data_IF_532466748328
#
_entry.id   IF_532466748328
#
_cell.length_a   1.000
_cell.length_b   1.000
_cell.length_c   1.000
_cell.angle_alpha   90.00
_cell.angle_beta   90.00
_cell.angle_gamma   90.00
#
_symmetry.space_group_name_H-M   'P 1'
#
loop_
_entity.id
_entity.type
_entity.pdbx_description
1 polymer ?
#
# COMPACT_ATOMS: atom_id res chain seq x y z
N UNK A 1 3.82 -8.10 9.03
CA UNK A 1 4.73 -9.05 9.22
C UNK A 1 5.52 -10.13 8.11
N UNK A 2 5.18 -10.12 7.18
CA UNK A 2 5.86 -10.76 5.81
C UNK A 2 6.81 -9.94 5.15
N UNK A 3 6.02 -8.81 4.88
CA UNK A 3 6.78 -7.20 4.72
C UNK A 3 8.41 -7.23 5.47
N UNK A 4 8.35 -7.33 6.79
CA UNK A 4 9.47 -7.06 7.84
C UNK A 4 10.25 -8.56 7.52
N UNK A 5 9.93 -9.72 6.90
CA UNK A 5 10.21 -10.30 7.23
C UNK A 5 11.56 -10.77 5.71
N UNK A 6 10.69 -10.54 4.60
CA UNK A 6 11.49 -10.40 3.51
C UNK A 6 12.23 -9.25 3.13
N UNK A 7 12.05 -8.10 3.58
CA UNK A 7 13.10 -6.73 4.09
C UNK A 7 14.31 -7.10 4.58
N UNK A 8 14.31 -8.07 5.89
CA UNK A 8 14.96 -7.79 6.74
C UNK A 8 16.18 -9.32 6.47
N UNK A 9 16.07 -9.95 5.36
CA UNK A 9 17.26 -10.64 4.74
C UNK A 9 18.76 -9.66 3.96
N UNK A 10 19.57 -10.59 4.63
CA UNK A 10 21.18 -9.63 5.04
C UNK A 10 21.12 -8.91 3.70
N UNK A 11 20.57 -9.26 2.42
CA UNK A 11 20.47 -8.69 0.95
C UNK A 11 20.21 -7.18 0.92
N UNK A 12 19.08 -6.90 1.79
CA UNK A 12 18.39 -5.77 1.63
C UNK A 12 18.91 -4.62 2.77
N UNK A 13 19.63 -5.30 3.88
CA UNK A 13 19.40 -4.47 5.35
C UNK A 13 20.83 -3.66 5.05
N UNK A 14 20.91 -2.13 5.29
CA UNK A 14 21.05 -0.93 5.47
C UNK A 14 22.02 -0.74 3.77
N UNK A 15 21.53 -0.56 3.17
CA UNK A 15 21.26 -0.18 1.65
C UNK A 15 20.04 0.83 1.69
N UNK A 16 20.89 1.97 1.08
CA UNK A 16 20.33 2.99 0.51
C UNK A 16 18.52 2.70 -0.23
N UNK A 17 18.80 1.45 -1.33
CA UNK A 17 18.29 0.85 -2.01
C UNK A 17 16.69 0.35 -1.47
N UNK A 18 17.31 0.18 0.23
CA UNK A 18 16.20 -0.48 0.64
C UNK A 18 14.69 -0.08 0.59
N UNK A 19 14.50 1.21 -0.02
CA UNK A 19 13.44 2.34 0.31
C UNK A 19 12.72 1.54 -0.95
N UNK A 20 13.07 1.45 -1.95
CA UNK A 20 13.01 0.98 -3.45
C UNK A 20 12.36 -0.54 -3.57
N UNK A 21 13.36 -1.29 -2.70
CA UNK A 21 12.85 -2.70 -2.51
C UNK A 21 11.46 -2.98 -1.41
N UNK A 22 11.39 -1.84 -0.65
CA UNK A 22 10.39 -1.53 0.28
C UNK A 22 8.76 -1.84 -0.96
N UNK A 23 9.10 -0.57 -1.64
CA UNK A 23 7.83 -0.32 -2.60
C UNK A 23 7.39 -1.26 -3.52
N UNK A 24 8.44 -2.26 -3.89
CA UNK A 24 8.66 -3.46 -4.87
C UNK A 24 7.81 -4.82 -4.04
N UNK A 25 8.10 -4.78 -2.99
CA UNK A 25 7.82 -5.76 -2.37
C UNK A 25 6.29 -5.34 -1.81
N UNK A 26 5.87 -4.32 -1.46
CA UNK A 26 4.32 -3.40 -1.51
C UNK A 26 3.82 -3.46 -2.26
N UNK A 27 4.15 -3.41 -3.68
CA UNK A 27 3.21 -3.72 -5.59
C UNK A 27 2.88 -5.21 -4.89
N UNK A 28 4.02 -5.82 -4.96
CA UNK A 28 3.74 -6.97 -5.54
C UNK A 28 2.67 -7.98 -4.75
N UNK A 29 2.55 -7.41 -3.20
CA UNK A 29 1.83 -7.89 -1.87
C UNK A 29 0.21 -7.15 -2.34
N UNK A 30 0.32 -5.93 -2.97
CA UNK A 30 -0.63 -5.31 -3.19
C UNK A 30 -1.63 -6.21 -4.53
N UNK A 31 -0.59 -6.41 -5.50
CA UNK A 31 -1.10 -7.81 -6.89
C UNK A 31 -1.77 -8.30 -6.34
N UNK A 32 -0.53 -9.29 -5.32
CA UNK A 32 -1.29 -10.44 -4.90
C UNK A 32 -2.28 -10.53 -3.82
N UNK A 33 -2.86 -9.74 -3.37
CA UNK A 33 -4.12 -9.37 -2.65
C UNK A 33 -5.09 -8.71 -3.32
N UNK A 34 -4.98 -7.68 -4.71
CA UNK A 34 -5.58 -7.53 -5.17
C UNK A 34 -6.75 -8.81 -6.04
N UNK A 35 -5.61 -10.26 -6.49
CA UNK A 35 -5.97 -11.09 -7.72
C UNK A 35 -6.59 -11.81 -6.55
N UNK A 36 -6.66 -12.36 -5.33
CA UNK A 36 -7.51 -13.00 -4.39
C UNK A 36 -8.65 -12.00 -4.05
N UNK A 37 -8.65 -11.26 -4.17
CA UNK A 37 -10.16 -10.03 -3.82
C UNK A 37 -10.90 -10.36 -5.32
N UNK A 38 -10.44 -10.22 -6.33
CA UNK A 38 -10.62 -10.54 -7.64
C UNK A 38 -11.55 -11.78 -8.17
N UNK A 39 -10.77 -12.99 -7.66
CA UNK A 39 -11.09 -13.99 -7.69
C UNK A 39 -12.31 -14.80 -6.47
N UNK A 40 -12.21 -13.90 -5.22
CA UNK A 40 -13.00 -14.29 -4.31
C UNK A 40 -14.60 -13.62 -4.85
N UNK A 41 -14.64 -12.40 -5.50
CA UNK A 41 -15.90 -11.58 -6.21
C UNK A 41 -16.56 -12.33 -6.97
N UNK A 42 -15.14 -13.28 -7.76
CA UNK A 42 -15.77 -13.74 -8.86
C UNK A 42 -16.59 -15.49 -8.71
N UNK A 43 -15.96 -16.00 -7.66
CA UNK A 43 -16.56 -17.03 -7.23
C UNK A 43 -17.72 -16.70 -6.29
N UNK A 44 -18.18 -15.67 -5.68
CA UNK A 44 -19.33 -15.15 -5.29
C UNK A 44 -20.38 -15.52 -6.21
N UNK A 45 -20.13 -14.62 -7.23
CA UNK A 45 -20.83 -14.02 -8.00
C UNK A 45 -21.00 -15.19 -8.87
N UNK A 46 -21.19 -16.10 -9.26
CA UNK A 46 -20.72 -17.65 -10.17
C UNK A 46 -21.58 -18.39 -9.34
N UNK A 47 -21.58 -18.58 -7.93
CA UNK A 47 -22.06 -19.33 -6.52
C UNK A 47 -23.60 -18.31 -6.23
N UNK A 48 -24.32 -18.05 -6.43
CA UNK A 48 -25.76 -17.32 -6.41
C UNK A 48 -26.20 -18.22 -7.32
N UNK A 49 -27.03 -19.06 -7.80
CA UNK A 49 -28.06 -19.12 -8.04
C UNK A 49 -29.02 -18.18 -8.19
N UNK A 50 -29.50 -17.78 -9.25
CA UNK A 50 -31.47 -17.45 -9.14
C UNK A 50 -31.37 -15.68 -8.97
N UNK A 51 -30.06 -15.30 -8.44
CA UNK A 51 -29.88 -13.56 -8.18
C UNK A 51 -29.20 -13.47 -9.49
N UNK A 52 -29.60 -12.07 -9.87
CA UNK A 52 -29.17 -11.26 -11.31
C UNK A 52 -27.98 -10.59 -10.82
N UNK A 53 -26.87 -11.10 -10.98
CA UNK A 53 -25.52 -10.68 -10.47
C UNK A 53 -25.08 -9.23 -11.32
N UNK A 54 -24.99 -8.03 -10.32
CA UNK A 54 -24.87 -6.84 -11.30
C UNK A 54 -23.12 -6.76 -11.53
N UNK A 55 -23.25 -6.98 -12.70
CA UNK A 55 -21.81 -7.27 -13.00
C UNK A 55 -20.95 -6.21 -12.81
N UNK A 56 -21.35 -4.89 -13.45
CA UNK A 56 -20.89 -3.74 -13.22
C UNK A 56 -20.54 -3.10 -11.93
N UNK A 57 -21.38 -3.36 -11.05
CA UNK A 57 -20.72 -3.15 -9.75
C UNK A 57 -19.89 -3.69 -9.19
N UNK A 58 -19.57 -5.55 -9.64
CA UNK A 58 -18.61 -6.15 -9.55
C UNK A 58 -17.36 -5.65 -9.76
N UNK A 59 -17.44 -5.07 -11.16
CA UNK A 59 -16.19 -4.43 -12.05
C UNK A 59 -15.65 -3.78 -10.96
N UNK A 60 -16.75 -2.85 -10.55
CA UNK A 60 -16.10 -1.36 -10.06
C UNK A 60 -15.61 -1.38 -8.68
N UNK A 61 -15.85 -2.78 -7.80
CA UNK A 61 -15.42 -3.02 -6.87
C UNK A 61 -13.93 -3.71 -7.07
N UNK A 62 -13.90 -4.73 -7.92
CA UNK A 62 -12.31 -5.17 -8.35
C UNK A 62 -11.72 -4.14 -8.60
N UNK A 63 -11.80 -3.41 -9.29
CA UNK A 63 -10.92 -1.90 -9.94
C UNK A 63 -10.82 -1.48 -8.71
N UNK A 64 -11.86 -0.72 -8.06
CA UNK A 64 -11.26 0.19 -6.88
C UNK A 64 -10.66 -0.49 -5.62
N UNK A 65 -11.03 -1.87 -5.51
CA UNK A 65 -9.94 -2.30 -4.34
C UNK A 65 -8.59 -2.55 -4.55
N UNK A 66 -8.39 -2.66 -6.02
CA UNK A 66 -7.34 -3.18 -6.60
C UNK A 66 -6.27 -1.77 -6.37
N UNK A 67 -6.64 -0.49 -7.03
CA UNK A 67 -5.95 0.51 -6.92
C UNK A 67 -5.49 1.04 -5.68
N UNK A 68 -6.79 0.80 -4.65
CA UNK A 68 -6.61 1.64 -3.48
C UNK A 68 -5.25 0.43 -2.46
N UNK A 69 -5.55 -0.58 -2.50
CA UNK A 69 -4.56 -1.87 -2.18
C UNK A 69 -2.78 -1.10 -2.56
N UNK A 70 -3.26 -1.14 -4.28
CA UNK A 70 -1.45 -0.56 -4.71
C UNK A 70 -1.02 0.58 -4.20
N UNK A 71 -2.02 1.78 -4.06
CA UNK A 71 -1.79 2.75 -3.50
C UNK A 71 -1.32 2.43 -1.86
N UNK A 72 -2.15 2.48 -1.08
CA UNK A 72 -1.49 2.21 0.24
C UNK A 72 -0.28 0.97 0.44
N UNK A 73 -0.68 0.08 0.11
CA UNK A 73 0.50 -1.22 -0.01
C UNK A 73 1.61 -0.65 0.15
N UNK A 74 1.87 -0.28 -1.50
CA UNK A 74 3.04 0.52 -1.96
C UNK A 74 3.31 1.47 -0.83
N UNK A 75 2.69 2.65 -0.67
CA UNK A 75 3.35 3.53 0.32
C UNK A 75 3.74 2.83 1.79
N UNK A 76 2.82 2.14 2.34
CA UNK A 76 3.55 1.22 3.84
C UNK A 76 5.06 0.76 3.44
N UNK A 77 4.69 0.33 2.31
CA UNK A 77 6.31 -1.05 1.32
C UNK A 77 7.55 0.08 1.64
N UNK A 78 7.28 1.28 0.95
CA UNK A 78 8.60 2.26 1.15
C UNK A 78 8.83 3.20 2.67
N UNK A 79 7.29 2.96 3.34
CA UNK A 79 7.50 3.45 5.02
C UNK A 79 8.65 2.53 5.87
N UNK A 80 8.04 1.05 5.33
CA UNK A 80 8.98 -0.44 6.01
C UNK A 80 10.46 -0.37 5.52
N UNK A 81 10.32 0.15 4.18
CA UNK A 81 11.72 0.11 3.52
C UNK A 81 13.19 1.42 4.32
N UNK A 82 11.90 2.47 4.46
CA UNK A 82 12.92 4.05 5.01
C UNK A 82 13.40 3.53 6.11
N UNK A 83 12.66 2.57 7.37
CA UNK A 83 13.08 2.34 8.12
C UNK A 83 14.52 1.27 8.88
N UNK A 84 13.92 0.36 7.61
CA UNK A 84 15.48 -0.67 7.54
C UNK A 84 16.55 0.07 6.94
N UNK A 85 16.57 1.19 6.43
CA UNK A 85 17.66 1.95 5.84
C UNK A 85 18.32 2.83 6.65
N UNK A 86 17.50 3.66 7.62
CA UNK A 86 17.83 4.45 9.21
C UNK A 86 18.06 3.02 10.44
N UNK A 87 18.00 1.81 10.27
CA UNK A 87 17.97 0.75 11.06
C UNK A 87 17.38 1.07 12.63
N UNK A 88 16.03 1.85 12.55
CA UNK A 88 14.95 1.88 13.29
C UNK A 88 13.91 1.02 12.63
N UNK A 89 13.54 -0.08 12.32
CA UNK A 89 12.29 -0.85 11.92
C UNK A 89 11.30 -0.49 12.37
N UNK A 90 11.10 -0.97 13.28
CA UNK A 90 9.81 -0.77 14.00
C UNK A 90 9.09 0.54 14.72
N UNK A 91 9.78 1.73 14.23
CA UNK A 91 8.75 2.86 14.57
C UNK A 91 8.36 2.80 13.18
N UNK A 92 9.05 2.91 11.99
CA UNK A 92 8.21 2.86 11.01
C UNK A 92 7.40 1.49 10.71
N UNK A 93 7.28 0.81 10.96
CA UNK A 93 6.17 -0.23 10.92
C UNK A 93 5.42 0.14 11.91
N UNK A 94 5.14 1.03 13.00
CA UNK A 94 4.47 1.32 13.82
C UNK A 94 3.74 2.67 12.74
N UNK A 95 4.44 3.05 12.43
CA UNK A 95 3.51 4.24 11.46
C UNK A 95 2.95 3.92 10.50
N UNK A 96 3.26 2.74 9.47
CA UNK A 96 3.01 1.91 8.64
C UNK A 96 1.57 1.35 9.04
N UNK A 97 1.09 0.76 10.44
CA UNK A 97 0.35 0.39 10.56
C UNK A 97 -1.29 1.19 10.78
N UNK A 98 -0.75 2.65 11.23
CA UNK A 98 -2.21 3.48 11.30
C UNK A 98 -2.98 3.45 9.89
N UNK A 99 -2.50 3.79 8.96
CA UNK A 99 -3.18 3.57 7.63
C UNK A 99 -3.39 2.22 6.70
N UNK A 100 -3.08 1.09 7.18
CA UNK A 100 -3.71 -0.24 7.47
C UNK A 100 -4.52 -0.16 8.38
N UNK A 101 -4.54 -0.22 9.18
CA UNK A 101 -5.93 -0.21 10.17
C UNK A 101 -6.92 0.39 9.94
N UNK A 102 -6.70 1.79 10.02
CA UNK A 102 -7.85 2.71 9.05
C UNK A 102 -8.45 1.76 7.65
N UNK A 103 -7.39 1.32 7.40
CA UNK A 103 -8.42 0.84 5.73
C UNK A 103 -9.06 -0.11 5.61
N UNK A 104 -8.08 -1.35 6.87
CA UNK A 104 -9.23 -2.31 7.34
C UNK A 104 -10.41 -2.17 7.71
N UNK A 105 -10.44 -1.02 8.66
CA UNK A 105 -11.78 -1.15 9.61
C UNK A 105 -12.73 -0.36 8.39
N UNK A 106 -12.20 0.90 7.14
CA UNK A 106 -13.23 1.11 6.08
C UNK A 106 -13.57 -0.44 5.46
N UNK A 107 -12.65 -0.75 5.29
CA UNK A 107 -13.24 -2.44 4.29
C UNK A 107 -14.15 -3.25 5.23
N UNK A 108 -14.23 -3.47 6.69
CA UNK A 108 -15.11 -4.26 7.46
C UNK A 108 -16.33 -3.28 7.29
N UNK A 109 -16.62 -2.17 7.27
CA UNK A 109 -18.00 -1.23 7.23
C UNK A 109 -18.44 -1.30 5.84
N UNK A 110 -17.73 -1.22 4.63
CA UNK A 110 -17.72 -1.60 3.27
C UNK A 110 -18.83 -3.11 3.39
N UNK A 111 -17.75 -4.15 3.95
CA UNK A 111 -18.59 -5.80 3.95
C UNK A 111 -20.57 -5.75 4.95
N UNK A 112 -20.06 -4.88 5.38
CA UNK A 112 -21.41 -4.80 6.44
C UNK A 112 -22.45 -3.54 6.13
N UNK A 113 -22.15 -2.88 5.03
CA UNK A 113 -22.76 -1.69 4.50
C UNK A 113 -23.67 -2.04 2.75
N UNK A 114 -25.15 -1.60 2.85
CA UNK A 114 -26.19 -1.37 2.19
C UNK A 114 -26.14 -0.10 1.27
N UNK A 115 -26.79 -0.05 0.16
CA UNK A 115 -27.32 1.04 -0.38
C UNK A 115 -26.27 1.90 -1.33
N UNK A 116 -25.87 3.43 -0.74
CA UNK A 116 -25.71 3.93 -1.34
C UNK A 116 -24.42 4.03 -0.91
N UNK A 117 -23.58 3.56 0.59
CA UNK A 117 -22.60 3.49 1.39
C UNK A 117 -21.51 2.27 0.83
N UNK A 118 -21.97 1.59 -0.07
CA UNK A 118 -21.32 -0.08 -1.25
C UNK A 118 -20.90 1.28 -2.16
N UNK A 119 -21.21 2.26 -2.96
CA UNK A 119 -20.48 3.02 -3.41
C UNK A 119 -19.29 3.86 -3.21
N UNK A 120 -19.97 4.74 -1.92
CA UNK A 120 -19.24 5.63 -1.30
C UNK A 120 -18.01 5.23 -0.90
N UNK A 121 -17.88 4.14 0.26
CA UNK A 121 -16.97 3.52 0.54
C UNK A 121 -15.77 3.13 -0.10
N UNK A 122 -15.88 2.55 -1.23
CA UNK A 122 -14.38 2.14 -2.43
C UNK A 122 -13.95 3.34 -2.57
N UNK A 123 -14.45 4.88 -2.88
CA UNK A 123 -13.93 6.06 -3.50
C UNK A 123 -13.81 6.18 -2.56
N UNK A 124 -13.66 6.32 -1.01
CA UNK A 124 -12.79 7.01 0.21
C UNK A 124 -11.85 5.98 0.49
N UNK A 125 -11.91 4.29 0.25
CA UNK A 125 -10.76 4.01 0.11
C UNK A 125 -9.54 4.35 -0.56
N UNK A 126 -9.73 4.62 -1.90
CA UNK A 126 -9.02 5.05 -2.73
C UNK A 126 -8.37 6.56 -2.55
N UNK A 127 -9.34 7.48 -2.04
CA UNK A 127 -8.72 8.62 -1.21
C UNK A 127 -7.81 8.72 -0.64
N UNK A 128 -8.17 8.00 0.37
CA UNK A 128 -7.33 7.90 1.32
C UNK A 128 -5.64 6.59 1.19
N UNK A 129 -6.14 5.99 0.36
CA UNK A 129 -4.77 5.49 -0.24
C UNK A 129 -3.85 6.25 -0.88
N UNK A 130 -4.28 7.48 -1.83
CA UNK A 130 -3.93 8.36 -2.56
C UNK A 130 -3.24 8.98 -2.06
N UNK A 131 -3.85 9.76 -0.21
CA UNK A 131 -3.66 10.89 0.07
C UNK A 131 -2.05 10.28 0.70
N UNK A 132 -2.11 8.98 1.18
CA UNK A 132 -0.95 8.55 2.15
C UNK A 132 -0.13 7.85 1.08
N UNK A 133 -0.34 7.97 -0.42
CA UNK A 133 0.92 7.78 -1.29
C UNK A 133 1.59 9.06 -1.70
N UNK A 134 0.89 9.99 -2.09
CA UNK A 134 1.26 11.38 -2.51
C UNK A 134 1.98 11.63 -1.09
N UNK A 135 1.77 11.41 0.31
CA UNK A 135 2.29 11.90 1.45
C UNK A 135 3.90 10.93 1.52
N UNK A 136 3.66 9.76 1.54
CA UNK A 136 5.31 8.98 1.10
C UNK A 136 5.89 9.42 0.15
N UNK A 137 5.84 8.82 -1.20
CA UNK A 137 6.09 9.22 -1.96
C UNK A 137 6.81 10.78 -3.01
N UNK A 138 6.34 11.34 -2.70
CA UNK A 138 6.47 12.60 -3.07
C UNK A 138 7.14 13.51 -2.70
N UNK A 139 6.79 13.49 -0.94
CA UNK A 139 6.74 14.60 0.24
C UNK A 139 8.05 13.95 0.38
N UNK A 140 7.85 12.21 1.36
CA UNK A 140 9.04 11.96 2.45
C UNK A 140 10.06 11.36 1.54
N UNK A 141 9.72 10.47 0.53
CA UNK A 141 10.68 9.96 -0.31
C UNK A 141 12.08 10.38 -0.67
N UNK A 142 12.18 11.74 -1.64
CA UNK A 142 13.27 12.61 -1.93
C UNK A 142 13.85 12.84 -1.07
N UNK A 143 13.15 13.42 0.27
CA UNK A 143 14.35 14.01 1.36
C UNK A 143 14.90 12.66 1.98
N UNK A 144 14.20 11.74 2.44
CA UNK A 144 15.04 10.68 3.22
C UNK A 144 16.08 9.81 1.92
N UNK A 145 16.04 10.15 0.85
CA UNK A 145 16.99 9.48 -0.18
C UNK A 145 18.58 10.37 -0.05
N UNK A 146 18.24 11.77 0.12
CA UNK A 146 19.39 12.30 0.89
C UNK A 146 19.91 12.64 1.65
N UNK A 147 19.13 11.83 3.28
CA UNK A 147 19.64 11.92 4.39
C UNK A 147 20.24 10.56 4.52
N UNK A 148 19.57 9.48 3.88
CA UNK A 148 20.40 8.48 3.79
C UNK A 148 21.69 8.19 2.78
N UNK A 149 21.26 9.30 1.40
CA UNK A 149 22.45 9.51 1.00
C UNK A 149 23.76 10.10 1.68
N UNK A 150 23.52 11.32 2.41
CA UNK A 150 24.84 11.77 3.18
C UNK A 150 25.11 11.07 4.11
N UNK A 151 24.11 10.23 4.78
CA UNK A 151 24.96 9.42 5.89
C UNK A 151 25.68 8.53 5.35
N UNK A 152 25.54 8.02 4.30
CA UNK A 152 26.36 6.81 3.35
C UNK A 152 27.52 7.73 2.62
N UNK A 153 27.89 8.86 2.83
CA UNK A 153 28.81 9.82 2.34
C UNK A 153 28.80 9.71 0.36
N UNK A 154 27.19 9.63 0.51
CA UNK A 154 27.34 9.75 -1.26
C UNK A 154 26.73 10.72 -1.17
N UNK A 155 27.34 11.65 -2.24
CA UNK A 155 26.73 13.17 -2.56
C UNK A 155 26.28 12.75 -3.94
N UNK A 156 24.55 12.97 -3.92
CA UNK A 156 24.15 12.47 -5.30
C UNK A 156 23.45 14.19 -5.81
N UNK A 157 23.76 15.16 -6.26
CA UNK A 157 23.18 15.78 -6.65
C UNK A 157 21.99 16.31 -7.48
N UNK A 158 21.62 15.09 -8.33
CA UNK A 158 20.49 15.09 -9.55
C UNK A 158 19.28 14.74 -8.54
N UNK A 159 18.78 14.70 -7.07
CA UNK A 159 17.72 14.71 -6.36
C UNK A 159 16.97 15.80 -6.62
N UNK A 160 15.86 16.00 -6.71
CA UNK A 160 15.10 17.17 -6.74
C UNK A 160 14.89 17.74 -5.53
N UNK A 161 15.25 19.17 -4.80
CA UNK A 161 15.02 19.23 -3.74
C UNK A 161 13.68 20.22 -3.62
N UNK A 162 13.16 19.01 -2.14
CA UNK A 162 11.71 19.85 -2.07
C UNK A 162 11.48 20.95 -1.61
N UNK A 163 10.42 21.65 -2.53
CA UNK A 163 10.08 22.97 -2.12
C UNK A 163 9.25 23.14 -0.70
#
# INVERSE_FOLDING_TARGET
MGMMVVMNLRRFRGKSDSIFYGYGVGLGMAGGMATGFAYTLCMLATSTEGEVVDLPAIAFYIISLSVSLTLILGACGTNVGEGIARHIPMQFVMQAAIPLVAYNMLLAVMWSSEGIMFYILPIAMILLGAFYFRKCLFINLPTIVREVLKMNGQKRDDIPKSK
#
